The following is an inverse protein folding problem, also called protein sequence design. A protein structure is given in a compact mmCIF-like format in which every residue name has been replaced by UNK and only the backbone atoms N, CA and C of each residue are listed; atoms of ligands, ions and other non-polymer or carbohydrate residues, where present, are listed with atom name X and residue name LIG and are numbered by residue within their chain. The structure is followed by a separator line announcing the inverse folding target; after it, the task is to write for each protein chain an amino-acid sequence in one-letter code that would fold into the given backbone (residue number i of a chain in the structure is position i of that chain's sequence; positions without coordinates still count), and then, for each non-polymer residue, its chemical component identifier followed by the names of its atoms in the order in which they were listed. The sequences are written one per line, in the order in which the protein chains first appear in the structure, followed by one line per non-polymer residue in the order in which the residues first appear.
data_IF_698024361910
#
_entry.id   IF_698024361910
#
_cell.length_a   1.000
_cell.length_b   1.000
_cell.length_c   1.000
_cell.angle_alpha   90.00
_cell.angle_beta   90.00
_cell.angle_gamma   90.00
#
_symmetry.space_group_name_H-M   'P 1'
#
loop_
_entity.id
_entity.type
_entity.pdbx_description
1 polymer ?
#
# COMPACT_ATOMS: atom_id res chain seq x y z
N UNK A 1 -7.71 1.94 22.08
CA UNK A 1 -7.83 1.80 23.46
C UNK A 1 -8.74 2.55 24.11
N UNK A 2 -9.82 2.34 24.67
CA UNK A 2 -10.32 3.27 25.50
C UNK A 2 -9.62 3.68 26.91
N UNK A 3 -9.55 4.82 27.63
CA UNK A 3 -9.11 5.19 28.53
C UNK A 3 -8.94 4.67 29.79
N UNK A 4 -10.29 4.06 30.42
CA UNK A 4 -10.88 3.25 31.24
C UNK A 4 -9.79 2.13 31.28
N UNK A 5 -9.74 1.41 30.26
CA UNK A 5 -9.26 0.21 29.83
C UNK A 5 -7.57 0.53 30.07
N UNK A 6 -6.93 1.36 29.46
CA UNK A 6 -5.54 1.25 29.77
C UNK A 6 -5.25 1.74 31.39
N UNK A 7 -6.64 2.89 32.22
CA UNK A 7 -5.94 3.04 33.67
C UNK A 7 -6.45 1.48 34.79
N UNK A 8 -6.61 0.53 34.13
CA UNK A 8 -6.70 -0.69 34.70
C UNK A 8 -6.37 -1.99 34.62
N UNK A 9 -5.56 -1.61 33.06
CA UNK A 9 -4.72 -2.68 32.85
C UNK A 9 -2.49 -2.30 32.64
N UNK A 10 -1.98 -2.72 32.77
CA UNK A 10 -0.90 -2.98 32.17
C UNK A 10 -0.19 -2.49 31.11
N UNK A 11 0.15 -1.48 30.80
CA UNK A 11 0.13 -1.36 29.10
C UNK A 11 1.88 -2.06 28.81
N UNK A 12 1.73 -2.93 28.18
CA UNK A 12 3.17 -3.03 27.57
C UNK A 12 3.22 -2.76 25.67
N UNK A 13 3.98 -1.75 26.00
CA UNK A 13 4.42 -1.23 24.16
C UNK A 13 5.51 -2.09 23.58
N UNK A 14 5.20 -3.00 22.68
CA UNK A 14 5.66 -4.01 21.86
C UNK A 14 6.34 -3.22 21.03
N UNK A 15 7.16 -3.01 20.49
CA UNK A 15 8.14 -2.20 19.50
C UNK A 15 8.48 -3.49 18.34
N UNK A 16 7.96 -2.70 17.12
CA UNK A 16 8.53 -3.89 16.21
C UNK A 16 10.00 -4.22 15.89
N UNK A 17 10.50 -4.89 15.64
CA UNK A 17 12.43 -4.68 15.23
C UNK A 17 12.67 -3.84 13.77
N UNK A 18 14.40 -3.35 14.15
CA UNK A 18 14.36 -3.22 12.96
C UNK A 18 14.38 -3.68 11.63
N UNK A 19 13.95 -2.66 10.67
CA UNK A 19 13.72 -3.37 9.14
C UNK A 19 15.17 -5.06 9.03
N UNK A 20 16.46 -3.78 9.34
CA UNK A 20 17.79 -4.64 9.44
C UNK A 20 17.66 -6.05 10.10
N UNK A 21 17.03 -6.52 10.97
CA UNK A 21 16.85 -7.68 11.98
C UNK A 21 15.83 -8.38 10.97
N UNK A 22 14.60 -8.11 10.75
CA UNK A 22 13.95 -8.41 10.00
C UNK A 22 14.33 -8.92 8.83
N UNK A 23 15.15 -8.39 7.76
CA UNK A 23 15.83 -8.66 6.57
C UNK A 23 17.01 -9.72 7.09
N UNK A 24 17.10 -10.10 7.59
CA UNK A 24 18.46 -10.90 8.35
C UNK A 24 17.90 -11.94 8.50
N UNK A 25 16.37 -12.06 9.56
CA UNK A 25 15.72 -13.09 9.99
C UNK A 25 14.93 -14.29 8.27
N UNK A 26 14.50 -12.84 7.36
CA UNK A 26 13.91 -13.88 6.66
C UNK A 26 15.01 -14.59 5.50
N UNK A 27 16.02 -13.82 5.78
CA UNK A 27 17.32 -14.35 4.76
C UNK A 27 17.75 -16.02 5.60
N UNK A 28 17.80 -16.10 6.51
CA UNK A 28 18.14 -17.08 7.37
C UNK A 28 16.66 -18.23 7.58
N UNK A 29 15.39 -17.96 7.20
CA UNK A 29 14.64 -18.64 7.17
C UNK A 29 14.35 -18.98 5.47
N UNK A 30 15.19 -18.43 4.43
CA UNK A 30 15.00 -19.06 3.45
C UNK A 30 16.23 -19.42 2.93
N UNK A 31 17.26 -19.64 3.67
CA UNK A 31 18.48 -19.69 3.70
C UNK A 31 18.13 -21.71 4.32
N UNK A 32 17.43 -22.10 5.14
CA UNK A 32 17.01 -23.19 5.42
C UNK A 32 16.21 -23.76 4.95
N UNK A 33 15.14 -22.83 4.20
CA UNK A 33 14.33 -23.47 3.37
C UNK A 33 15.07 -23.71 1.72
N UNK A 34 16.40 -23.63 1.65
CA UNK A 34 17.03 -23.42 0.41
C UNK A 34 16.64 -22.63 -0.83
N UNK A 35 15.82 -21.64 -0.44
CA UNK A 35 15.41 -20.58 -1.48
C UNK A 35 16.50 -19.69 -1.70
N UNK A 36 17.00 -19.68 -2.91
CA UNK A 36 18.19 -18.82 -3.31
C UNK A 36 17.59 -17.07 -3.21
N UNK A 37 18.08 -16.07 -3.46
CA UNK A 37 17.30 -15.17 -2.83
C UNK A 37 18.22 -13.81 -3.70
N UNK A 38 17.56 -12.56 -3.71
CA UNK A 38 19.03 -11.53 -3.70
C UNK A 38 18.18 -10.63 -2.99
N UNK A 39 19.35 -10.36 -2.00
CA UNK A 39 19.11 -8.97 -1.28
C UNK A 39 18.34 -7.82 -1.00
N UNK A 40 18.26 -7.29 -2.68
CA UNK A 40 17.45 -6.57 -3.04
C UNK A 40 15.73 -6.69 -3.00
N UNK A 41 15.56 -8.35 -3.70
CA UNK A 41 14.62 -8.87 -3.09
C UNK A 41 13.82 -8.67 -1.49
N UNK A 42 14.83 -9.17 -0.91
CA UNK A 42 14.32 -9.19 0.47
C UNK A 42 14.13 -7.59 1.05
N UNK A 43 14.96 -6.68 0.63
CA UNK A 43 14.98 -5.19 1.21
C UNK A 43 13.25 -4.65 0.59
N UNK A 44 12.90 -5.53 -0.59
CA UNK A 44 11.76 -4.94 -1.40
C UNK A 44 10.54 -5.39 -0.30
N UNK A 45 10.20 -6.73 -0.20
CA UNK A 45 9.38 -7.30 0.55
C UNK A 45 9.43 -6.69 1.95
N UNK A 46 10.55 -6.27 2.74
CA UNK A 46 10.38 -5.79 4.27
C UNK A 46 10.10 -4.37 4.14
N UNK A 47 10.42 -3.83 2.91
CA UNK A 47 9.93 -2.46 3.43
C UNK A 47 8.52 -2.15 2.74
N UNK A 48 7.69 -2.95 2.07
CA UNK A 48 6.36 -2.92 1.73
C UNK A 48 5.51 -3.80 2.85
N UNK A 49 5.78 -4.50 3.58
CA UNK A 49 5.26 -4.90 4.32
C UNK A 49 5.09 -4.43 5.88
N UNK A 50 6.27 -3.73 6.16
CA UNK A 50 7.07 -3.72 7.51
C UNK A 50 5.31 -2.89 7.89
N UNK A 51 5.67 -3.16 9.52
CA UNK A 51 6.33 -4.46 10.14
C UNK A 51 5.53 -5.28 10.17
N UNK A 52 4.89 -6.16 9.50
CA UNK A 52 4.62 -7.20 9.55
C UNK A 52 5.06 -8.39 8.93
N UNK A 53 5.80 -9.18 9.74
CA UNK A 53 6.08 -10.33 9.35
C UNK A 53 5.74 -11.38 8.92
N UNK A 54 4.52 -11.86 9.04
CA UNK A 54 3.77 -13.30 8.83
C UNK A 54 3.68 -12.36 6.77
N UNK A 55 3.04 -10.85 6.82
CA UNK A 55 2.91 -11.24 5.50
C UNK A 55 4.05 -11.04 4.88
N UNK A 56 5.00 -10.72 5.07
CA UNK A 56 6.56 -10.95 4.21
C UNK A 56 6.87 -12.59 4.16
N UNK A 57 6.77 -13.36 5.08
CA UNK A 57 6.81 -14.85 4.65
C UNK A 57 5.57 -15.51 3.82
N UNK A 58 4.64 -15.13 4.19
CA UNK A 58 3.53 -15.51 2.90
C UNK A 58 3.78 -14.69 1.48
N UNK A 59 4.82 -13.40 1.38
CA UNK A 59 4.91 -13.02 0.20
C UNK A 59 6.01 -13.49 -0.18
N UNK A 60 6.89 -14.32 0.01
CA UNK A 60 8.13 -15.15 0.28
C UNK A 60 7.87 -16.31 -0.47
N UNK A 61 6.49 -17.21 0.35
CA UNK A 61 6.23 -18.50 0.18
C UNK A 61 5.46 -18.51 -1.16
N UNK A 62 4.35 -17.37 -1.68
CA UNK A 62 3.70 -16.94 -2.95
C UNK A 62 4.59 -16.77 -4.07
N UNK A 63 6.04 -16.03 -3.75
CA UNK A 63 7.01 -15.78 -5.06
C UNK A 63 7.81 -17.01 -5.12
N UNK A 64 7.77 -17.82 -4.57
CA UNK A 64 9.12 -18.76 -4.84
C UNK A 64 8.76 -19.42 -5.78
N UNK A 65 9.40 -19.74 -6.78
CA UNK A 65 9.59 -20.78 -7.74
C UNK A 65 10.19 -21.78 -8.01
N UNK A 66 9.99 -23.11 -8.23
CA UNK A 66 10.59 -23.91 -8.57
C UNK A 66 11.38 -23.86 -9.81
N UNK A 67 12.80 -24.14 -9.56
CA UNK A 67 13.58 -23.92 -11.23
C UNK A 67 13.85 -25.27 -11.92
N UNK A 68 13.44 -26.20 -11.28
CA UNK A 68 13.74 -28.06 -11.28
C UNK A 68 14.84 -27.75 -10.79
N UNK A 69 15.47 -29.31 -10.32
CA UNK A 69 16.27 -30.37 -9.86
C UNK A 69 16.36 -29.41 -8.33
N UNK A 70 15.71 -29.72 -7.32
CA UNK A 70 15.36 -29.13 -6.27
C UNK A 70 15.47 -27.38 -5.80
N UNK A 71 15.78 -26.78 -6.71
CA UNK A 71 16.28 -25.26 -6.84
C UNK A 71 14.98 -24.09 -6.38
N UNK A 72 14.83 -24.13 -5.45
CA UNK A 72 13.95 -22.97 -5.12
C UNK A 72 14.65 -21.49 -5.78
N UNK A 73 14.27 -20.58 -5.82
CA UNK A 73 14.40 -19.27 -6.15
C UNK A 73 13.20 -18.23 -6.08
N UNK A 74 13.75 -17.10 -5.42
CA UNK A 74 12.48 -16.24 -4.71
C UNK A 74 12.45 -15.47 -6.26
N UNK A 75 11.34 -15.40 -6.83
CA UNK A 75 11.08 -14.15 -8.10
C UNK A 75 9.80 -13.44 -7.68
N UNK A 76 10.40 -12.01 -7.34
CA UNK A 76 9.22 -10.77 -7.09
C UNK A 76 8.70 -10.43 -8.62
N UNK A 77 7.35 -11.22 -8.92
CA UNK A 77 6.63 -10.29 -9.93
C UNK A 77 6.53 -9.04 -9.80
N UNK A 78 6.53 -8.34 -11.14
CA UNK A 78 6.05 -7.03 -11.09
C UNK A 78 5.11 -6.54 -10.46
N UNK A 79 4.04 -7.80 -10.13
CA UNK A 79 2.56 -7.27 -9.79
C UNK A 79 2.73 -6.88 -8.29
N UNK A 80 3.49 -7.71 -7.66
CA UNK A 80 4.28 -7.07 -5.97
C UNK A 80 4.85 -6.38 -5.94
N UNK A 81 5.02 -5.63 -7.30
CA UNK A 81 5.74 -4.08 -7.04
C UNK A 81 4.62 -3.02 -7.57
N UNK A 82 3.92 -3.60 -8.22
CA UNK A 82 2.98 -2.60 -9.01
C UNK A 82 1.67 -1.99 -8.10
N UNK A 83 1.59 -2.62 -6.81
CA UNK A 83 0.63 -1.73 -5.91
C UNK A 83 1.06 -0.76 -5.03
N UNK A 84 2.51 -0.61 -5.16
CA UNK A 84 2.81 0.76 -4.85
C UNK A 84 3.03 1.93 -6.36
N UNK A 85 2.97 1.41 -7.73
CA UNK A 85 3.28 2.40 -8.68
C UNK A 85 1.92 3.08 -9.16
N UNK A 86 1.00 2.19 -9.19
CA UNK A 86 -0.39 3.09 -9.33
C UNK A 86 -0.82 4.31 -8.91
N UNK A 87 -0.65 4.46 -7.00
CA UNK A 87 -0.92 5.27 -6.77
C UNK A 87 0.52 6.72 -6.86
N UNK A 88 1.18 6.37 -7.65
CA UNK A 88 1.77 7.54 -8.19
C UNK A 88 1.72 8.10 -9.41
N UNK A 89 0.97 6.80 -9.80
CA UNK A 89 0.62 7.11 -11.62
C UNK A 89 -0.44 8.15 -11.45
N UNK A 90 -1.23 7.67 -10.39
CA UNK A 90 -2.80 8.46 -10.55
C UNK A 90 -2.40 9.79 -9.83
N UNK A 91 -1.71 10.09 -8.54
CA UNK A 91 -1.35 11.23 -8.07
C UNK A 91 -0.25 12.22 -9.39
N UNK A 92 0.62 11.74 -10.40
CA UNK A 92 0.89 12.06 -11.59
C UNK A 92 -0.31 12.69 -12.37
N UNK A 93 -0.60 11.98 -13.01
CA UNK A 93 -1.98 12.16 -14.02
C UNK A 93 -3.52 13.06 -13.01
N UNK A 94 -3.70 13.06 -12.07
CA UNK A 94 -4.30 13.86 -11.06
C UNK A 94 -3.71 15.58 -11.33
N UNK A 95 -2.38 15.80 -11.10
CA UNK A 95 -1.56 16.60 -11.19
C UNK A 95 -1.26 17.49 -12.55
N UNK A 96 -1.21 16.63 -13.59
CA UNK A 96 -0.99 16.97 -14.57
C UNK A 96 -1.84 17.45 -15.94
N UNK A 97 -2.71 16.27 -15.74
CA UNK A 97 -3.89 16.11 -16.75
C UNK A 97 -5.34 16.29 -16.25
N UNK A 98 -5.45 15.85 -15.18
CA UNK A 98 -6.84 16.01 -14.72
C UNK A 98 -7.61 15.25 -14.99
N UNK A 99 -7.04 13.72 -15.94
CA UNK A 99 -7.85 12.81 -17.06
C UNK A 99 -8.35 11.99 -16.05
N UNK A 100 -9.96 11.97 -15.79
CA UNK A 100 -10.38 11.33 -14.98
C UNK A 100 -10.67 9.41 -15.61
N UNK A 101 -10.85 9.33 -16.74
CA UNK A 101 -11.24 8.24 -17.52
C UNK A 101 -9.44 7.66 -17.49
N UNK A 102 -8.33 8.08 -18.02
CA UNK A 102 -6.81 7.82 -17.74
C UNK A 102 -6.66 6.95 -16.00
N UNK A 103 -7.07 7.87 -14.91
CA UNK A 103 -7.11 7.72 -13.83
C UNK A 103 -7.65 6.54 -13.51
N UNK A 104 -8.65 6.39 -13.98
CA UNK A 104 -10.03 5.07 -13.89
C UNK A 104 -9.49 3.60 -14.43
N UNK A 105 -8.45 4.30 -15.79
CA UNK A 105 -8.43 2.98 -15.75
C UNK A 105 -6.93 1.99 -15.49
N UNK A 106 -5.80 3.58 -14.92
CA UNK A 106 -4.58 3.16 -13.76
C UNK A 106 -5.13 2.31 -12.73
N UNK A 107 -6.40 2.71 -11.88
CA UNK A 107 -7.20 1.92 -11.11
C UNK A 107 -7.37 0.26 -11.17
N UNK A 108 -8.08 0.27 -12.81
CA UNK A 108 -8.76 -0.70 -12.50
C UNK A 108 -7.53 -1.67 -13.07
N UNK A 109 -6.07 -1.17 -13.86
CA UNK A 109 -5.52 -2.01 -14.08
C UNK A 109 -4.82 -2.58 -12.90
N UNK A 110 -4.54 -1.89 -12.30
CA UNK A 110 -4.21 -2.62 -10.76
C UNK A 110 -4.79 -3.42 -9.96
N UNK A 111 -5.74 -3.75 -10.18
CA UNK A 111 -6.35 -5.14 -9.90
C UNK A 111 -6.30 -4.91 -7.98
N UNK A 112 -6.54 -3.66 -7.33
CA UNK A 112 -6.49 -3.52 -6.54
C UNK A 112 -7.79 -2.97 -5.61
N UNK A 113 -7.87 -4.32 -4.39
CA UNK A 113 -9.36 -4.22 -3.99
C UNK A 113 -9.62 -3.02 -2.60
N UNK A 114 -8.20 -2.59 -2.04
CA UNK A 114 -8.26 -1.58 -0.86
C UNK A 114 -7.88 -0.17 -1.39
N UNK A 115 -8.16 0.50 -1.35
CA UNK A 115 -7.71 1.89 -1.66
C UNK A 115 -6.95 3.19 -0.41
N UNK A 116 -6.99 2.50 0.95
CA UNK A 116 -7.04 2.98 2.06
C UNK A 116 -5.67 3.69 1.86
N UNK A 117 -4.26 3.46 0.93
CA UNK A 117 -3.09 3.92 0.61
C UNK A 117 -3.16 4.40 -0.18
N UNK A 118 -3.93 4.57 -1.60
CA UNK A 118 -4.60 5.45 -2.33
C UNK A 118 -5.11 7.15 -1.60
N UNK A 119 -5.82 6.79 -0.74
CA UNK A 119 -6.62 7.92 0.24
C UNK A 119 -5.27 8.76 1.12
N UNK A 120 -4.84 7.91 1.67
CA UNK A 120 -3.22 9.01 2.35
C UNK A 120 -2.62 9.06 1.61
N UNK A 121 -1.87 8.51 0.52
CA UNK A 121 -0.86 9.49 -0.61
C UNK A 121 -1.43 10.56 -1.04
N UNK A 122 -2.74 10.61 -1.47
CA UNK A 122 -3.89 11.99 -2.13
C UNK A 122 -3.67 12.82 -0.97
N UNK A 123 -4.04 12.44 0.44
CA UNK A 123 -3.94 13.54 1.43
C UNK A 123 -2.34 13.94 1.53
N UNK A 124 -1.10 13.40 1.85
CA UNK A 124 0.11 13.81 1.70
C UNK A 124 0.46 14.86 1.18
N UNK A 125 -0.06 14.83 -0.83
CA UNK A 125 0.35 15.50 -1.11
C UNK A 125 -0.57 16.39 -1.84
N UNK A 126 -1.47 16.80 -1.17
CA UNK A 126 -2.58 17.26 -1.00
C UNK A 126 -2.42 19.13 -1.64
N UNK A 127 -0.91 19.65 -1.38
CA UNK A 127 -0.46 20.69 -1.70
C UNK A 127 -0.03 20.82 -3.32
N UNK A 128 0.07 19.59 -3.67
CA UNK A 128 0.83 19.39 -5.20
C UNK A 128 -0.14 19.95 -6.19
N UNK A 129 -1.38 19.00 -6.04
CA UNK A 129 -2.44 19.23 -6.71
C UNK A 129 -3.67 20.00 -6.16
N UNK A 130 -4.01 20.26 -5.06
CA UNK A 130 -5.21 21.10 -5.10
C UNK A 130 -5.05 22.61 -4.87
N UNK A 131 -3.68 23.21 -4.59
CA UNK A 131 -3.50 24.43 -4.23
C UNK A 131 -4.58 25.29 -4.00
N UNK A 132 -4.48 26.23 -2.93
CA UNK A 132 -5.27 26.88 -2.96
C UNK A 132 -7.16 26.38 -1.87
N UNK A 133 -7.28 25.14 -2.48
CA UNK A 133 -8.75 24.10 -2.14
C UNK A 133 -8.12 23.31 -1.24
N UNK A 134 -7.05 23.03 -0.88
CA UNK A 134 -6.36 21.84 -0.01
C UNK A 134 -8.09 21.94 1.16
N UNK A 135 -8.65 22.64 1.65
CA UNK A 135 -9.47 22.41 3.08
C UNK A 135 -10.61 21.75 2.27
N UNK A 136 -10.86 22.08 0.89
CA UNK A 136 -11.98 21.23 0.31
C UNK A 136 -11.78 19.97 0.10
N UNK A 137 -10.57 19.70 -0.78
CA UNK A 137 -9.83 18.39 -1.19
C UNK A 137 -9.96 17.78 0.12
N UNK A 138 -9.75 18.15 1.09
CA UNK A 138 -9.67 17.53 2.47
C UNK A 138 -10.66 16.89 2.91
N UNK A 139 -12.02 17.66 3.22
CA UNK A 139 -13.29 17.34 3.29
C UNK A 139 -13.91 16.15 2.82
N UNK A 140 -13.62 16.38 0.72
CA UNK A 140 -14.13 15.42 0.37
C UNK A 140 -13.35 13.76 0.91
N UNK A 141 -12.33 13.93 0.53
CA UNK A 141 -11.29 12.92 0.94
C UNK A 141 -11.99 12.07 2.64
N UNK A 142 -11.97 12.56 3.73
CA UNK A 142 -12.26 12.30 4.56
C UNK A 142 -14.25 11.64 4.87
N UNK A 143 -14.82 12.56 4.09
CA UNK A 143 -16.27 11.77 3.69
C UNK A 143 -16.09 10.73 2.80
N UNK A 144 -15.40 10.42 1.58
CA UNK A 144 -15.16 9.53 1.00
C UNK A 144 -14.82 7.92 1.75
N UNK A 145 -13.54 8.67 2.28
CA UNK A 145 -12.80 7.49 3.13
C UNK A 145 -13.62 6.90 4.28
N UNK A 146 -14.46 7.81 4.99
CA UNK A 146 -15.25 7.20 6.35
C UNK A 146 -16.31 6.48 5.24
N UNK A 147 -16.97 6.69 3.94
CA UNK A 147 -17.91 5.46 3.80
C UNK A 147 -17.64 4.62 2.66
N UNK A 148 -15.71 4.65 2.46
CA UNK A 148 -15.35 3.14 2.25
C UNK A 148 -15.48 2.56 3.02
N UNK A 149 -15.49 2.08 3.96
CA UNK A 149 -16.17 1.07 5.00
C UNK A 149 -17.68 0.56 4.96
N UNK A 150 -18.63 1.29 4.59
CA UNK A 150 -19.79 0.98 4.72
C UNK A 150 -20.01 0.59 2.90
N UNK A 151 -19.43 0.70 2.23
CA UNK A 151 -19.58 0.80 0.24
C UNK A 151 -19.26 -0.77 0.43
N UNK A 152 -19.78 -1.11 -0.63
CA UNK A 152 -20.13 -2.48 -1.01
C UNK A 152 -18.90 -2.65 -2.24
N UNK A 153 -18.74 -1.74 -3.05
CA UNK A 153 -17.58 -0.82 -3.80
C UNK A 153 -16.94 0.08 -3.85
N UNK A 154 -15.79 -0.50 -3.27
CA UNK A 154 -14.71 0.65 -2.96
C UNK A 154 -14.13 1.51 -4.28
N UNK A 155 -14.26 0.72 -5.12
CA UNK A 155 -13.38 1.36 -6.38
C UNK A 155 -14.66 1.98 -7.28
N UNK A 156 -15.82 2.39 -6.97
CA UNK A 156 -16.86 3.57 -7.33
C UNK A 156 -16.36 4.46 -5.92
N UNK A 157 -16.18 4.34 -5.33
CA UNK A 157 -16.22 5.13 -3.84
C UNK A 157 -14.77 5.97 -4.06
N UNK A 158 -14.08 5.45 -4.37
CA UNK A 158 -12.56 6.02 -4.63
C UNK A 158 -12.76 6.90 -5.94
N UNK A 159 -13.44 6.79 -6.87
CA UNK A 159 -13.46 6.78 -8.30
C UNK A 159 -14.32 8.65 -8.00
N UNK A 160 -15.67 8.47 -7.54
CA UNK A 160 -16.39 9.09 -6.71
C UNK A 160 -15.79 10.55 -6.40
N UNK A 161 -14.58 9.80 -5.56
CA UNK A 161 -13.73 10.92 -4.61
C UNK A 161 -12.87 11.91 -5.62
N UNK A 162 -12.28 11.05 -6.73
CA UNK A 162 -11.53 11.55 -7.59
C UNK A 162 -12.09 12.44 -8.42
N UNK A 163 -13.26 12.01 -9.13
CA UNK A 163 -14.25 12.90 -9.61
C UNK A 163 -14.27 14.60 -9.05
N UNK A 164 -15.21 14.43 -7.71
CA UNK A 164 -15.38 15.51 -6.93
C UNK A 164 -14.03 16.32 -6.48
N UNK A 165 -12.79 15.71 -6.48
CA UNK A 165 -11.36 16.62 -6.90
C UNK A 165 -11.28 16.99 -8.08
N UNK A 166 -11.60 16.85 -8.50
CA UNK A 166 -11.57 17.22 -10.20
C UNK A 166 -12.20 18.30 -10.57
N UNK A 167 -12.90 18.30 -10.18
CA UNK A 167 -14.25 19.47 -10.16
C UNK A 167 -14.18 20.43 -9.54
N UNK A 168 -13.96 20.13 -8.20
CA UNK A 168 -13.22 21.05 -7.11
C UNK A 168 -11.66 22.01 -7.62
N UNK A 169 -10.76 21.57 -8.29
CA UNK A 169 -9.86 21.92 -8.79
C UNK A 169 -10.00 22.34 -9.81
N UNK A 170 -10.29 22.33 -10.46
CA UNK A 170 -10.72 23.08 -12.08
C UNK A 170 -11.46 24.39 -11.84
#
# INVERSE_FOLDING_TARGET
IIDPIQSRCQVLKIVPPSKSVIAKHLADVMGKESISHDVKEVATIVNKNYPDVRKMLNTIQLSTVDGGNNCLYLKIDESVLVSNNYTKEVLKELTQTKNWIKIRQIIADSGVKDFEELYRLLFEHISVYAKDKEGSVTIILNEHLFQANFRIDKEINIMSAIAKIIETIK
#
